data_IF_340442125251
#
_entry.id   IF_340442125251
#
_cell.length_a   1.000
_cell.length_b   1.000
_cell.length_c   1.000
_cell.angle_alpha   90.00
_cell.angle_beta   90.00
_cell.angle_gamma   90.00
#
_symmetry.space_group_name_H-M   'P 1'
#
loop_
_entity.id
_entity.type
_entity.pdbx_description
1 polymer ?
#
# COMPACT_ATOMS: atom_id res chain seq x y z
N UNK A 1 5.28 3.52 -7.20
CA UNK A 1 5.47 2.41 -7.13
C UNK A 1 6.68 2.43 -8.43
N UNK A 2 7.65 1.50 -8.53
CA UNK A 2 9.11 1.77 -9.07
C UNK A 2 9.17 0.23 -9.59
N UNK A 3 9.58 -0.04 -10.95
CA UNK A 3 10.04 -0.96 -11.61
C UNK A 3 12.20 -0.73 -11.95
N UNK A 4 11.90 -2.01 -11.51
CA UNK A 4 13.92 -1.73 -12.02
C UNK A 4 14.13 -2.73 -12.90
N UNK A 5 14.98 -2.37 -13.68
CA UNK A 5 15.90 -3.03 -14.88
C UNK A 5 15.51 -4.87 -14.87
N UNK A 6 15.92 -5.27 -13.51
CA UNK A 6 16.41 -6.87 -13.22
C UNK A 6 15.09 -7.28 -12.99
N UNK A 7 13.90 -6.22 -12.89
CA UNK A 7 12.69 -6.95 -11.78
C UNK A 7 11.54 -6.87 -12.78
N UNK A 8 11.46 -6.76 -14.23
CA UNK A 8 10.58 -6.74 -15.22
C UNK A 8 8.94 -7.43 -14.80
N UNK A 9 9.05 -8.52 -14.23
CA UNK A 9 8.10 -9.61 -14.17
C UNK A 9 7.54 -9.09 -12.40
N UNK A 10 8.31 -8.95 -11.87
CA UNK A 10 7.59 -8.08 -10.61
C UNK A 10 6.94 -7.18 -10.78
N UNK A 11 7.68 -6.27 -11.35
CA UNK A 11 7.04 -4.93 -11.62
C UNK A 11 5.63 -5.10 -12.33
N UNK A 12 5.93 -6.05 -13.25
CA UNK A 12 4.18 -6.23 -14.10
C UNK A 12 3.25 -6.85 -13.51
N UNK A 13 3.63 -7.60 -12.29
CA UNK A 13 2.72 -8.05 -11.54
C UNK A 13 2.27 -6.94 -10.71
N UNK A 14 2.72 -6.22 -9.65
CA UNK A 14 2.61 -4.83 -9.50
C UNK A 14 2.10 -4.17 -9.67
N UNK A 15 1.87 -3.62 -11.13
CA UNK A 15 1.35 -2.79 -12.12
C UNK A 15 -0.08 -3.69 -12.07
N UNK A 16 0.02 -4.94 -12.67
CA UNK A 16 -1.09 -5.48 -12.67
C UNK A 16 -2.11 -5.27 -11.76
N UNK A 17 -1.63 -5.63 -10.23
CA UNK A 17 -2.49 -5.74 -9.07
C UNK A 17 -2.55 -4.36 -8.73
N UNK A 18 -2.32 -3.55 -8.97
CA UNK A 18 -2.60 -1.60 -8.85
C UNK A 18 -3.56 -1.46 -10.07
N UNK A 19 -3.75 -2.20 -10.99
CA UNK A 19 -5.31 -1.82 -12.26
C UNK A 19 -6.20 -2.86 -11.76
N UNK A 20 -6.37 -4.12 -10.88
CA UNK A 20 -7.21 -4.56 -10.80
C UNK A 20 -7.76 -3.88 -9.70
N UNK A 21 -7.02 -3.53 -8.61
CA UNK A 21 -7.26 -3.11 -7.47
C UNK A 21 -8.27 -1.74 -7.80
N UNK A 22 -7.84 -0.80 -8.65
CA UNK A 22 -8.52 0.33 -8.80
C UNK A 22 -9.87 -0.08 -9.90
N UNK A 23 -9.88 -0.73 -10.75
CA UNK A 23 -10.69 -1.15 -11.49
C UNK A 23 -12.35 -2.16 -10.39
N UNK A 24 -11.99 -2.54 -9.24
CA UNK A 24 -12.82 -3.23 -8.74
C UNK A 24 -13.06 -2.22 -7.45
N UNK A 25 -12.17 -1.17 -7.32
CA UNK A 25 -13.04 -0.22 -6.27
C UNK A 25 -13.83 1.10 -7.17
N UNK A 26 -13.43 1.40 -8.61
CA UNK A 26 -14.50 1.86 -9.13
C UNK A 26 -15.93 1.25 -9.53
N UNK A 27 -16.08 -0.55 -9.11
CA UNK A 27 -16.68 -1.10 -9.42
C UNK A 27 -17.68 -1.06 -8.18
N UNK A 28 -16.83 -1.49 -7.16
CA UNK A 28 -17.59 -1.87 -5.97
C UNK A 28 -17.89 -0.70 -4.44
N UNK A 29 -17.08 0.34 -4.88
CA UNK A 29 -17.34 1.41 -3.75
C UNK A 29 -18.82 1.98 -3.89
N UNK A 30 -19.40 2.50 -5.11
CA UNK A 30 -21.13 2.42 -4.90
C UNK A 30 -21.90 1.49 -4.68
N UNK A 31 -21.37 0.24 -4.25
CA UNK A 31 -22.08 -0.58 -3.65
C UNK A 31 -21.77 -1.53 -2.23
N UNK A 32 -21.54 0.16 -2.05
CA UNK A 32 -20.54 0.23 -0.14
C UNK A 32 -19.51 -1.12 0.04
N UNK A 33 -18.21 -1.52 -0.77
CA UNK A 33 -17.48 -2.56 -0.66
C UNK A 33 -16.13 -1.46 -0.31
N UNK A 34 -15.60 -1.64 0.43
CA UNK A 34 -14.39 -0.44 0.34
C UNK A 34 -12.79 -1.39 0.24
N UNK A 35 -12.89 -0.99 -0.92
CA UNK A 35 -11.59 -1.83 -1.85
C UNK A 35 -10.34 -0.75 -1.86
N UNK A 36 -9.12 -1.53 -1.22
CA UNK A 36 -7.88 -0.47 -0.97
C UNK A 36 -6.77 -0.95 -1.63
N UNK A 37 -5.92 -0.51 -2.29
CA UNK A 37 -4.22 -0.89 -2.69
C UNK A 37 -3.52 -0.22 -1.61
N UNK A 38 -2.72 -1.26 -1.17
CA UNK A 38 -1.60 -0.69 -0.07
C UNK A 38 -0.56 -0.68 -1.22
N UNK A 39 0.83 0.08 -1.29
CA UNK A 39 2.25 0.10 -1.50
C UNK A 39 3.07 0.08 -0.30
N UNK A 40 3.98 -1.26 -0.24
CA UNK A 40 4.55 -0.74 0.68
C UNK A 40 5.69 -0.78 0.15
N UNK A 41 6.73 0.21 0.21
CA UNK A 41 7.80 0.53 -0.73
C UNK A 41 8.74 0.78 0.31
N UNK A 42 9.74 -0.08 0.75
CA UNK A 42 10.66 -0.23 2.12
C UNK A 42 10.84 -2.32 2.52
N UNK A 43 11.75 -2.32 2.81
CA UNK A 43 11.82 -3.60 3.59
C UNK A 43 10.90 -3.31 4.80
N UNK A 44 10.37 -4.67 5.33
CA UNK A 44 9.49 -4.51 6.51
C UNK A 44 10.53 -5.38 8.02
N UNK A 45 10.57 -5.18 8.54
CA UNK A 45 11.38 -5.54 10.01
C UNK A 45 11.02 -4.63 11.37
N UNK A 46 11.82 -5.04 12.21
CA UNK A 46 12.03 -4.55 14.04
C UNK A 46 13.33 -4.49 14.33
N UNK A 47 14.36 -4.87 13.70
CA UNK A 47 15.24 -4.77 14.25
C UNK A 47 15.95 -3.03 14.20
N UNK A 48 15.88 -2.64 12.85
CA UNK A 48 16.08 -1.06 12.47
C UNK A 48 14.83 -0.05 12.73
N UNK A 49 14.14 -0.87 13.38
CA UNK A 49 12.76 0.38 13.83
C UNK A 49 13.13 1.60 14.34
N UNK A 50 14.10 1.83 15.23
CA UNK A 50 14.86 2.59 15.75
C UNK A 50 15.65 3.74 14.77
N UNK A 51 16.17 3.30 13.75
CA UNK A 51 16.51 4.57 12.54
C UNK A 51 15.96 4.58 11.31
N UNK A 52 14.84 4.01 11.34
CA UNK A 52 13.74 3.94 10.37
C UNK A 52 14.01 3.46 8.93
N UNK A 53 14.78 2.57 9.49
CA UNK A 53 15.83 2.21 7.81
C UNK A 53 14.52 0.65 7.69
N UNK A 54 13.43 0.31 8.46
CA UNK A 54 12.50 -1.00 7.92
C UNK A 54 11.41 -0.33 8.67
N UNK A 55 10.14 -0.94 7.70
CA UNK A 55 8.83 -0.46 8.27
C UNK A 55 8.49 -1.54 9.48
N UNK A 56 8.07 -0.73 10.27
CA UNK A 56 7.62 -1.99 11.53
C UNK A 56 6.12 -2.54 11.34
N UNK A 57 6.02 -4.07 11.11
CA UNK A 57 4.86 -4.87 10.72
C UNK A 57 3.56 -4.13 11.74
N UNK A 58 4.02 -3.84 12.79
CA UNK A 58 2.60 -3.42 13.42
C UNK A 58 2.32 -1.76 13.02
N UNK A 59 2.79 -1.27 12.64
CA UNK A 59 3.24 0.28 12.21
C UNK A 59 2.14 0.40 10.74
N UNK A 60 2.33 -1.43 9.96
CA UNK A 60 1.51 -1.62 8.67
C UNK A 60 0.29 -1.78 9.17
N UNK A 61 0.10 -2.94 10.24
CA UNK A 61 -1.05 -2.88 10.69
C UNK A 61 -2.37 -2.25 10.66
N UNK A 62 -1.32 -0.81 11.84
CA UNK A 62 -2.49 -0.16 12.01
C UNK A 62 -2.88 0.67 10.78
N UNK A 63 -1.94 1.09 10.07
CA UNK A 63 -2.53 1.71 8.80
C UNK A 63 -3.60 0.94 7.52
N UNK A 64 -3.50 -0.40 8.05
CA UNK A 64 -4.90 -1.55 7.63
C UNK A 64 -6.02 -0.56 8.21
N UNK A 65 -5.79 -0.91 9.41
CA UNK A 65 -7.18 -0.83 10.43
C UNK A 65 -8.06 0.79 10.36
N UNK A 66 -6.96 1.91 10.03
CA UNK A 66 -7.13 2.92 10.07
C UNK A 66 -8.41 3.25 8.52
N UNK A 67 -7.81 2.26 7.36
CA UNK A 67 -8.24 2.25 6.39
C UNK A 67 -9.83 1.99 6.37
N UNK A 68 -9.79 0.59 6.84
CA UNK A 68 -11.25 -0.11 7.90
C UNK A 68 -12.45 0.77 8.19
N UNK A 69 -11.61 1.57 9.20
CA UNK A 69 -12.34 2.08 9.61
C UNK A 69 -12.77 3.87 9.06
N UNK A 70 -12.75 4.34 8.22
CA UNK A 70 -12.57 5.27 7.46
C UNK A 70 -13.99 5.61 6.88
N UNK A 71 -14.23 6.68 7.54
CA UNK A 71 -15.67 7.00 6.82
C UNK A 71 -16.17 6.95 5.35
N UNK A 72 -17.25 6.27 4.96
CA UNK A 72 -17.55 6.19 3.83
C UNK A 72 -17.95 7.71 2.58
N UNK A 73 -17.48 8.83 3.46
CA UNK A 73 -17.77 9.98 2.54
C UNK A 73 -15.98 10.12 2.46
N UNK A 74 -15.14 9.75 3.10
CA UNK A 74 -13.52 9.65 2.60
C UNK A 74 -13.14 8.58 2.64
N UNK A 75 -13.26 7.88 1.32
CA UNK A 75 -12.41 6.90 1.49
C UNK A 75 -11.50 6.85 0.53
N UNK A 76 -10.40 6.51 1.09
CA UNK A 76 -8.98 6.33 -0.09
C UNK A 76 -8.95 4.81 -0.82
N UNK A 77 -8.47 5.08 -1.87
CA UNK A 77 -8.64 3.63 -2.31
C UNK A 77 -6.66 3.25 -2.95
N UNK A 78 -6.02 4.03 -2.37
CA UNK A 78 -4.69 3.73 -2.25
C UNK A 78 -3.99 4.54 -1.70
N UNK A 79 -3.24 3.49 -0.75
CA UNK A 79 -1.65 4.44 0.20
C UNK A 79 -0.64 3.85 0.35
N UNK A 80 0.23 4.69 0.40
CA UNK A 80 1.67 4.23 -0.28
C UNK A 80 2.38 4.39 1.42
N UNK A 81 3.27 3.39 1.90
CA UNK A 81 3.51 3.39 3.04
C UNK A 81 5.16 3.17 2.87
N UNK A 82 5.95 4.19 3.53
CA UNK A 82 7.48 4.10 3.32
C UNK A 82 7.87 4.65 4.15
N UNK A 83 9.10 4.47 4.85
CA UNK A 83 9.66 4.93 6.18
C UNK A 83 10.53 6.21 5.37
N UNK A 84 10.29 7.30 6.73
CA UNK A 84 10.58 8.62 6.74
C UNK A 84 12.02 8.89 5.93
N UNK A 85 12.64 7.68 5.54
CA UNK A 85 14.31 7.88 5.45
C UNK A 85 13.81 7.37 4.03
N UNK A 86 13.17 6.98 3.55
CA UNK A 86 13.42 6.27 2.31
C UNK A 86 13.37 7.41 0.90
N UNK A 87 14.16 7.13 -0.06
CA UNK A 87 14.35 7.86 -1.03
C UNK A 87 13.29 7.87 -2.40
N UNK A 88 12.64 8.82 -2.73
CA UNK A 88 11.65 8.76 -3.68
C UNK A 88 12.16 9.07 -5.10
#
# INVERSE_FOLDING_TARGET
MKGFSNSSVFAMGKFGLRGLAQSLARELHPQNIHIGHFIIDGGIGRKDYGSYKTIHPDSIAKTYLQFHYQDKSAWSWETEIRTSVEKF
#
